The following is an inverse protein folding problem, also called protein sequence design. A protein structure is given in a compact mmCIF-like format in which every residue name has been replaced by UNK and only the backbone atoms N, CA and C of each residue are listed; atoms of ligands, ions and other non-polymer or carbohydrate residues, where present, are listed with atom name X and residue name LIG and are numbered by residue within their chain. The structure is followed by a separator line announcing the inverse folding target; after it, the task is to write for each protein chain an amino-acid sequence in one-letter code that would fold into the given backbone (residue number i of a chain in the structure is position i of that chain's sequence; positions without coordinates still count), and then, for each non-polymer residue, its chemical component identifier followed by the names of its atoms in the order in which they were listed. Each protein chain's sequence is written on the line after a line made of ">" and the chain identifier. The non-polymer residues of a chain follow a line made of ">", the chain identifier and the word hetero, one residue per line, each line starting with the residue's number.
data_IF_360223908035
#
_entry.id   IF_360223908035
#
_cell.length_a   1.000
_cell.length_b   1.000
_cell.length_c   1.000
_cell.angle_alpha   90.00
_cell.angle_beta   90.00
_cell.angle_gamma   90.00
#
_symmetry.space_group_name_H-M   'P 1'
#
loop_
_entity.id
_entity.type
_entity.pdbx_description
1 polymer ?
#
# COMPACT_ATOMS: atom_id res chain seq x y z
N UNK A 1 18.82 32.63 66.64
CA UNK A 1 19.12 33.47 65.06
C UNK A 1 19.41 32.72 63.79
N UNK A 2 19.45 30.95 63.94
CA UNK A 2 19.82 30.56 63.29
C UNK A 2 19.08 29.19 62.59
N UNK A 3 17.66 29.34 62.92
CA UNK A 3 16.61 28.15 62.66
C UNK A 3 15.54 29.07 61.71
N UNK A 4 16.11 30.46 61.13
CA UNK A 4 15.43 31.03 59.94
C UNK A 4 15.79 30.93 58.99
N UNK A 5 16.96 30.89 59.10
CA UNK A 5 17.97 30.48 57.44
C UNK A 5 17.95 29.33 57.23
N UNK A 6 17.68 28.03 57.63
CA UNK A 6 17.26 26.54 57.53
C UNK A 6 16.27 26.09 56.86
N UNK A 7 14.73 26.57 57.63
CA UNK A 7 13.80 26.37 56.88
C UNK A 7 13.99 26.59 55.46
N UNK A 8 14.07 28.35 55.05
CA UNK A 8 14.29 28.94 53.89
C UNK A 8 14.35 28.18 52.58
N UNK A 9 15.79 27.43 53.40
CA UNK A 9 16.64 27.13 52.27
C UNK A 9 16.02 25.45 51.72
N UNK A 10 15.75 24.88 53.04
CA UNK A 10 15.14 23.53 52.76
C UNK A 10 13.70 23.55 51.63
N UNK A 11 12.94 24.56 51.95
CA UNK A 11 11.74 24.77 51.16
C UNK A 11 12.33 25.45 49.63
N UNK A 12 13.35 26.15 49.64
CA UNK A 12 13.80 26.29 48.36
C UNK A 12 14.45 24.78 47.52
N UNK A 13 15.14 24.23 48.40
CA UNK A 13 15.45 23.27 47.85
C UNK A 13 14.69 22.14 47.35
N UNK A 14 13.41 22.00 48.23
CA UNK A 14 12.24 21.32 47.73
C UNK A 14 11.51 21.65 46.75
N UNK A 15 11.31 23.23 46.39
CA UNK A 15 10.30 23.40 45.05
C UNK A 15 11.46 23.15 44.27
N UNK A 16 12.64 23.24 44.07
CA UNK A 16 13.50 22.81 43.05
C UNK A 16 13.33 21.42 42.88
N UNK A 17 13.57 20.37 43.43
CA UNK A 17 13.45 19.02 43.75
C UNK A 17 12.04 18.62 42.89
N UNK A 18 10.66 19.41 43.36
CA UNK A 18 9.41 18.73 42.97
C UNK A 18 9.19 19.62 41.65
N UNK A 19 9.98 20.89 41.09
CA UNK A 19 9.80 21.34 39.55
C UNK A 19 10.38 20.39 38.87
N UNK A 20 12.14 20.01 39.31
CA UNK A 20 12.43 18.50 38.54
C UNK A 20 11.76 17.64 38.05
N UNK A 21 11.37 16.59 39.07
CA UNK A 21 10.21 15.70 39.41
C UNK A 21 9.07 16.03 38.54
N UNK A 22 8.33 16.97 38.59
CA UNK A 22 7.03 17.37 37.62
C UNK A 22 7.65 17.11 36.07
N UNK A 23 8.89 17.61 35.78
CA UNK A 23 9.53 18.00 34.53
C UNK A 23 9.74 16.91 33.93
N UNK A 24 10.69 15.82 34.90
CA UNK A 24 10.49 14.18 34.26
C UNK A 24 9.75 13.43 34.06
N UNK A 25 8.69 13.61 34.97
CA UNK A 25 7.49 13.06 34.94
C UNK A 25 6.77 13.29 33.03
N UNK A 26 6.44 14.93 33.22
CA UNK A 26 5.96 15.34 31.94
C UNK A 26 6.98 14.75 30.56
N UNK A 27 7.55 14.94 30.67
CA UNK A 27 8.99 14.07 29.59
C UNK A 27 8.65 12.71 29.19
N UNK A 28 8.55 12.20 30.81
CA UNK A 28 7.52 10.46 30.51
C UNK A 28 6.58 10.24 29.87
N UNK A 29 5.63 11.24 30.35
CA UNK A 29 4.65 11.06 30.28
C UNK A 29 4.39 11.51 28.19
N UNK A 30 4.89 12.63 27.90
CA UNK A 30 5.15 12.85 26.09
C UNK A 30 5.94 11.76 25.53
N UNK A 31 7.03 11.02 26.11
CA UNK A 31 7.46 10.01 25.53
C UNK A 31 6.66 8.79 25.35
N UNK A 32 6.57 8.28 26.58
CA UNK A 32 5.14 7.27 26.53
C UNK A 32 4.32 7.08 26.02
N UNK A 33 3.24 8.34 26.03
CA UNK A 33 2.49 7.95 25.33
C UNK A 33 2.21 8.74 23.83
N UNK A 34 3.14 9.20 23.11
CA UNK A 34 3.46 9.56 21.65
C UNK A 34 4.20 8.82 21.05
N UNK A 35 5.72 8.16 21.64
CA UNK A 35 6.50 6.95 20.91
C UNK A 35 5.44 5.96 20.15
N UNK A 36 5.13 5.33 20.59
CA UNK A 36 4.12 4.17 19.56
C UNK A 36 3.62 4.80 18.34
N UNK A 37 3.18 5.92 18.73
CA UNK A 37 2.87 6.49 17.13
C UNK A 37 3.43 6.99 16.29
N UNK A 38 4.70 7.42 16.77
CA UNK A 38 5.74 8.04 15.99
C UNK A 38 6.48 6.81 15.47
N UNK A 39 6.92 5.66 16.32
CA UNK A 39 7.43 4.48 15.67
C UNK A 39 6.41 3.61 14.52
N UNK A 40 5.31 3.79 14.82
CA UNK A 40 4.11 3.64 13.36
C UNK A 40 4.42 4.24 12.29
N UNK A 41 4.63 5.95 12.39
CA UNK A 41 4.78 6.26 11.24
C UNK A 41 6.28 6.17 10.63
N UNK A 42 7.09 6.26 11.77
CA UNK A 42 8.64 6.04 11.42
C UNK A 42 8.44 4.55 10.63
N UNK A 43 8.25 3.07 10.88
CA UNK A 43 8.04 2.11 10.62
C UNK A 43 7.55 2.18 9.34
N UNK A 44 6.91 3.02 8.95
CA UNK A 44 6.37 3.21 7.33
C UNK A 44 6.92 3.64 6.35
N UNK A 45 7.47 4.90 6.97
CA UNK A 45 8.77 5.29 5.96
C UNK A 45 9.83 4.75 5.89
N UNK A 46 10.40 3.88 6.49
CA UNK A 46 10.92 3.08 6.92
C UNK A 46 10.50 1.86 6.00
N UNK A 47 9.75 1.63 5.29
CA UNK A 47 9.20 0.30 4.43
C UNK A 47 9.55 0.81 3.17
N UNK A 48 9.20 2.30 2.67
CA UNK A 48 9.32 2.75 2.01
C UNK A 48 10.85 2.83 1.03
N UNK A 49 11.79 3.21 2.03
CA UNK A 49 13.15 3.34 1.86
C UNK A 49 13.51 1.80 2.04
N UNK A 50 13.33 1.08 2.86
CA UNK A 50 14.12 -0.09 2.69
C UNK A 50 13.46 -0.92 1.45
N UNK A 51 12.44 -0.63 0.66
CA UNK A 51 12.46 -1.20 -0.40
C UNK A 51 13.29 -0.34 -1.95
N UNK A 52 13.42 0.71 -1.73
CA UNK A 52 14.46 1.20 -2.37
C UNK A 52 15.82 0.98 -2.55
N UNK A 53 16.06 0.69 -1.39
CA UNK A 53 17.88 -0.21 -1.20
C UNK A 53 17.84 -1.66 -1.13
N UNK A 54 16.11 -2.94 -0.74
CA UNK A 54 16.40 -3.69 -1.74
C UNK A 54 16.41 -4.17 -2.96
N UNK A 55 15.94 -3.43 -3.99
CA UNK A 55 16.08 -2.98 -5.74
C UNK A 55 17.50 -3.76 -5.92
N UNK A 56 18.46 -3.87 -5.64
CA UNK A 56 19.65 -4.36 -6.27
C UNK A 56 20.06 -5.58 -6.08
N UNK A 57 18.90 -6.93 -5.70
CA UNK A 57 19.35 -7.92 -5.55
C UNK A 57 18.45 -8.98 -6.64
N UNK A 58 17.81 -8.62 -7.64
CA UNK A 58 17.36 -9.32 -8.85
C UNK A 58 17.74 -8.60 -9.80
N UNK A 59 19.06 -9.13 -11.27
CA UNK A 59 19.29 -8.22 -12.25
C UNK A 59 17.90 -8.48 -13.10
N UNK A 60 16.98 -9.31 -12.46
CA UNK A 60 15.99 -9.85 -13.95
C UNK A 60 14.61 -8.52 -13.65
N UNK A 61 13.84 -7.79 -14.83
CA UNK A 61 13.00 -6.83 -14.87
C UNK A 61 11.82 -6.78 -13.49
N UNK A 62 11.62 -5.84 -13.23
CA UNK A 62 10.68 -5.65 -11.92
C UNK A 62 9.40 -5.92 -12.78
N UNK A 63 8.64 -7.04 -12.61
CA UNK A 63 7.36 -7.54 -12.67
C UNK A 63 6.38 -7.63 -11.75
N UNK A 64 5.02 -6.76 -11.77
CA UNK A 64 4.61 -6.20 -10.66
C UNK A 64 2.40 -7.12 -11.21
N UNK A 65 2.08 -7.18 -10.12
CA UNK A 65 0.69 -7.19 -9.91
C UNK A 65 0.21 -6.36 -8.83
N UNK A 66 -0.65 -5.55 -9.72
CA UNK A 66 -1.60 -4.64 -8.89
C UNK A 66 -2.65 -5.20 -8.09
N UNK A 67 -2.95 -5.48 -6.89
CA UNK A 67 -4.34 -5.87 -6.50
C UNK A 67 -5.64 -5.18 -6.06
N UNK A 68 -6.40 -5.13 -7.09
CA UNK A 68 -7.91 -3.90 -6.48
C UNK A 68 -9.07 -5.01 -6.18
N UNK A 69 -8.77 -6.50 -5.62
CA UNK A 69 -9.67 -6.77 -5.44
C UNK A 69 -10.49 -6.42 -4.07
N UNK A 70 -9.87 -6.00 -2.98
CA UNK A 70 -10.19 -6.15 -1.16
C UNK A 70 -9.92 -7.41 -1.05
N UNK A 71 -8.90 -8.93 -1.90
CA UNK A 71 -8.44 -9.53 -1.16
C UNK A 71 -6.78 -10.25 -0.98
N UNK A 72 -6.13 -10.45 -0.37
CA UNK A 72 -4.53 -11.20 -0.39
C UNK A 72 -4.65 -11.66 -1.68
N UNK A 73 -3.72 -11.56 -2.54
CA UNK A 73 -3.24 -12.33 -3.16
C UNK A 73 -2.44 -13.92 -2.69
N UNK A 74 -3.06 -15.10 -3.19
CA UNK A 74 -2.84 -16.02 -2.30
C UNK A 74 -1.46 -16.75 -3.08
N UNK A 75 -0.42 -17.14 -2.05
CA UNK A 75 0.96 -17.79 -3.23
C UNK A 75 0.39 -18.46 -4.14
N UNK A 76 -0.48 -19.39 -4.36
CA UNK A 76 -1.10 -20.50 -5.74
C UNK A 76 -1.07 -19.56 -6.55
N UNK A 77 -2.30 -18.14 -6.32
CA UNK A 77 -2.69 -17.37 -7.64
C UNK A 77 -1.66 -16.46 -7.57
N UNK A 78 -0.58 -16.13 -7.10
CA UNK A 78 0.40 -15.72 -7.83
C UNK A 78 1.17 -16.60 -8.27
N UNK A 79 1.99 -17.64 -7.90
CA UNK A 79 2.40 -18.74 -8.69
C UNK A 79 1.60 -18.53 -10.48
N UNK A 80 0.97 -18.92 -9.73
CA UNK A 80 -0.50 -19.16 -11.30
C UNK A 80 -0.29 -18.27 -12.46
N UNK A 81 -0.04 -16.93 -11.96
CA UNK A 81 -0.35 -15.50 -12.72
C UNK A 81 1.39 -15.66 -13.24
N UNK A 82 2.43 -15.96 -12.50
CA UNK A 82 3.52 -16.34 -13.21
C UNK A 82 4.08 -17.05 -14.34
N UNK A 83 3.33 -18.17 -14.09
CA UNK A 83 3.32 -19.02 -15.20
C UNK A 83 2.41 -18.70 -16.48
N UNK A 84 1.37 -17.94 -16.34
CA UNK A 84 1.04 -17.79 -17.13
C UNK A 84 2.13 -16.38 -18.45
N UNK A 85 2.22 -15.47 -17.40
CA UNK A 85 2.93 -14.32 -17.89
C UNK A 85 4.53 -14.46 -18.30
N UNK A 86 4.97 -15.88 -17.95
CA UNK A 86 6.26 -16.40 -18.21
C UNK A 86 7.14 -15.84 -17.57
N UNK A 87 6.97 -15.42 -16.53
CA UNK A 87 7.47 -14.29 -15.15
C UNK A 87 7.88 -15.37 -14.09
N UNK A 88 9.41 -14.47 -13.93
CA UNK A 88 9.92 -15.87 -13.07
C UNK A 88 10.26 -15.48 -11.05
N UNK A 89 9.65 -14.39 -11.09
CA UNK A 89 8.97 -13.44 -10.01
C UNK A 89 8.17 -12.26 -10.23
N UNK A 90 7.33 -11.85 -9.78
CA UNK A 90 6.35 -10.82 -9.22
C UNK A 90 6.27 -9.92 -8.21
N UNK A 91 6.50 -9.02 -7.78
CA UNK A 91 6.19 -8.24 -6.91
C UNK A 91 4.34 -8.03 -6.80
N UNK A 92 3.69 -8.06 -5.40
CA UNK A 92 2.55 -7.62 -5.08
C UNK A 92 2.65 -6.49 -4.45
N UNK A 93 1.27 -5.43 -5.09
CA UNK A 93 1.16 -4.23 -4.43
C UNK A 93 -0.16 -4.25 -4.48
N UNK A 94 -0.89 -4.83 -3.08
CA UNK A 94 -2.64 -4.70 -3.05
C UNK A 94 -2.93 -3.18 -2.84
N UNK A 95 -4.12 -2.62 -3.33
CA UNK A 95 -4.57 -1.42 -3.58
C UNK A 95 -5.62 -1.68 -2.59
N UNK A 96 -5.49 -0.75 -1.98
CA UNK A 96 -7.15 -1.14 -0.92
C UNK A 96 -7.60 0.36 -1.38
N UNK A 97 -8.79 -0.17 -1.91
CA UNK A 97 -9.73 1.23 -2.23
C UNK A 97 -11.19 1.45 -1.18
N UNK A 98 -11.04 0.77 0.03
CA UNK A 98 -12.06 0.82 0.48
C UNK A 98 -13.84 0.79 0.98
N UNK A 99 -14.47 1.51 1.44
CA UNK A 99 -15.68 1.91 0.45
C UNK A 99 -15.42 3.41 0.32
N UNK A 100 -16.21 3.41 -1.02
CA UNK A 100 -16.22 4.60 -1.47
C UNK A 100 -17.59 4.78 -1.14
N UNK A 101 -17.85 6.54 -0.75
CA UNK A 101 -19.45 7.12 -0.79
C UNK A 101 -19.94 7.02 -2.07
N UNK A 102 -21.22 6.83 -2.23
CA UNK A 102 -22.22 7.08 -3.94
C UNK A 102 -22.34 8.63 -3.44
N UNK A 103 -21.11 9.19 -3.57
CA UNK A 103 -21.28 11.01 -3.78
C UNK A 103 -20.95 11.71 -4.71
N UNK A 104 -20.83 13.00 -4.57
CA UNK A 104 -19.83 13.72 -5.92
C UNK A 104 -18.49 13.15 -6.05
N UNK A 105 -18.05 12.84 -4.64
CA UNK A 105 -16.39 12.26 -4.72
C UNK A 105 -16.25 10.69 -5.08
N UNK A 106 -16.96 10.41 -5.47
CA UNK A 106 -17.15 8.87 -5.72
C UNK A 106 -15.51 8.88 -6.94
N UNK A 107 -15.74 8.98 -7.83
CA UNK A 107 -14.22 9.06 -8.85
C UNK A 107 -13.13 9.65 -8.15
N UNK A 108 -12.95 11.28 -7.58
CA UNK A 108 -12.04 11.71 -7.28
C UNK A 108 -11.44 10.50 -5.68
N UNK A 109 -12.02 9.95 -5.33
CA UNK A 109 -11.66 8.93 -3.93
C UNK A 109 -10.87 7.77 -4.34
N UNK A 110 -11.74 7.19 -5.88
CA UNK A 110 -10.61 6.05 -6.70
C UNK A 110 -9.50 6.74 -7.32
N UNK A 111 -9.50 8.23 -8.00
CA UNK A 111 -8.33 8.37 -8.68
C UNK A 111 -7.30 8.55 -6.86
N UNK A 112 -7.66 9.02 -6.30
CA UNK A 112 -7.07 9.12 -4.99
C UNK A 112 -5.91 7.57 -4.44
N UNK A 113 -6.50 6.82 -4.33
CA UNK A 113 -6.35 5.25 -3.82
C UNK A 113 -5.22 5.08 -5.20
N UNK A 114 -5.53 5.04 -6.46
CA UNK A 114 -4.49 4.97 -7.65
C UNK A 114 -3.23 5.45 -7.55
N UNK A 115 -3.04 6.93 -7.03
CA UNK A 115 -2.14 7.69 -6.60
C UNK A 115 -1.32 7.46 -6.14
N UNK A 116 -1.81 6.88 -4.70
CA UNK A 116 -1.33 6.11 -3.24
C UNK A 116 0.07 4.87 -4.13
N UNK A 117 -0.32 4.47 -5.08
CA UNK A 117 0.48 3.43 -5.11
C UNK A 117 2.06 3.57 -5.62
N UNK A 118 2.83 3.24 -5.40
CA UNK A 118 4.34 4.00 -5.00
C UNK A 118 5.01 3.84 -6.28
N UNK A 119 4.82 4.19 -7.71
CA UNK A 119 5.51 3.95 -8.89
C UNK A 119 5.88 5.05 -9.86
N UNK A 120 6.98 5.86 -9.80
CA UNK A 120 7.32 6.56 -10.75
C UNK A 120 6.35 7.13 -12.17
N UNK A 121 6.24 7.83 -12.66
CA UNK A 121 6.31 7.98 -14.00
C UNK A 121 6.69 6.90 -14.93
N UNK A 122 8.24 7.18 -14.81
CA UNK A 122 9.33 6.46 -15.19
C UNK A 122 8.85 4.36 -15.21
N UNK A 123 8.64 4.24 -14.12
CA UNK A 123 8.36 3.02 -13.54
C UNK A 123 7.26 2.48 -13.89
N UNK A 124 5.99 3.04 -14.08
CA UNK A 124 4.79 3.17 -14.54
C UNK A 124 4.74 2.77 -15.89
N UNK A 125 5.46 3.19 -17.16
CA UNK A 125 5.57 3.08 -18.50
C UNK A 125 6.84 1.69 -18.90
N UNK A 126 7.44 2.10 -17.84
CA UNK A 126 8.60 0.80 -18.09
C UNK A 126 8.69 -0.91 -17.31
N UNK A 127 7.75 -0.58 -16.36
CA UNK A 127 7.50 -2.20 -15.37
C UNK A 127 5.90 -2.94 -15.88
N UNK A 128 6.54 -4.48 -16.22
CA UNK A 128 5.33 -5.16 -16.88
C UNK A 128 4.52 -5.66 -15.77
N UNK A 129 3.15 -4.80 -16.16
CA UNK A 129 1.79 -4.82 -15.27
C UNK A 129 1.14 -5.65 -15.28
N UNK A 130 0.64 -6.69 -14.19
CA UNK A 130 -0.58 -7.09 -14.41
C UNK A 130 -1.92 -6.60 -13.34
N UNK A 131 -2.83 -6.65 -13.53
CA UNK A 131 -3.91 -6.02 -12.73
C UNK A 131 -5.28 -7.35 -11.88
N UNK A 132 -5.36 -7.03 -10.76
CA UNK A 132 -6.34 -8.48 -10.18
C UNK A 132 -7.75 -7.51 -10.12
N UNK A 133 -8.87 -7.19 -10.78
CA UNK A 133 -9.69 -6.30 -10.84
C UNK A 133 -10.29 -5.88 -9.63
N UNK A 134 -11.09 -5.03 -9.32
CA UNK A 134 -12.48 -4.70 -8.47
C UNK A 134 -13.43 -5.49 -8.71
N UNK A 135 -13.94 -5.87 -7.58
CA UNK A 135 -15.37 -6.80 -7.71
C UNK A 135 -16.25 -5.57 -8.04
N UNK A 136 -16.15 -4.56 -7.76
CA UNK A 136 -17.33 -3.29 -8.34
C UNK A 136 -16.95 -2.42 -9.37
N UNK A 137 -17.98 -2.38 -10.28
CA UNK A 137 -17.60 -2.35 -12.15
C UNK A 137 -17.77 -1.04 -11.97
N UNK A 138 -17.80 -0.12 -11.07
CA UNK A 138 -17.95 1.33 -11.04
C UNK A 138 -16.72 1.78 -10.81
N UNK A 139 -16.17 1.24 -9.79
CA UNK A 139 -14.87 1.62 -9.11
C UNK A 139 -13.99 0.65 -10.50
N UNK A 140 -14.14 -0.39 -10.91
CA UNK A 140 -12.95 -0.79 -11.99
C UNK A 140 -12.97 -0.07 -13.11
N UNK A 141 -14.02 0.72 -13.55
CA UNK A 141 -14.19 1.40 -14.41
C UNK A 141 -12.76 2.28 -14.28
N UNK A 142 -13.73 3.02 -13.45
CA UNK A 142 -12.49 4.46 -13.19
C UNK A 142 -10.83 3.90 -13.13
N UNK A 143 -10.93 2.88 -12.34
CA UNK A 143 -9.15 2.24 -12.18
C UNK A 143 -8.36 1.92 -13.03
N UNK A 144 -9.57 1.25 -14.19
CA UNK A 144 -9.10 0.82 -15.89
C UNK A 144 -8.92 2.36 -16.60
N UNK A 145 -9.40 3.34 -16.68
CA UNK A 145 -9.26 4.47 -17.28
C UNK A 145 -7.50 5.08 -16.82
N UNK A 146 -7.83 5.33 -15.43
CA UNK A 146 -6.34 6.02 -14.82
C UNK A 146 -5.64 4.55 -14.90
N UNK A 147 -5.44 3.71 -14.97
CA UNK A 147 -4.42 2.65 -15.56
C UNK A 147 -3.85 2.90 -17.15
N UNK A 148 -5.38 2.92 -17.53
CA UNK A 148 -4.68 3.39 -19.11
C UNK A 148 -4.01 4.78 -19.54
N UNK A 149 -4.71 5.36 -18.65
CA UNK A 149 -3.67 7.04 -18.50
C UNK A 149 -2.22 7.28 -18.45
N UNK A 150 -1.77 6.57 -17.02
CA UNK A 150 -0.61 5.99 -16.77
C UNK A 150 0.39 5.14 -17.92
N UNK A 151 -0.23 3.81 -18.16
CA UNK A 151 0.25 2.72 -18.69
C UNK A 151 0.83 3.78 -20.26
N UNK A 152 -0.08 4.38 -20.90
CA UNK A 152 -0.19 4.50 -22.75
C UNK A 152 -0.97 3.55 -23.18
N UNK A 153 -1.68 1.78 -22.34
CA UNK A 153 -1.84 1.07 -23.20
C UNK A 153 -3.28 0.50 -21.69
N UNK A 154 -3.92 -0.79 -22.86
CA UNK A 154 -4.61 -1.17 -21.34
C UNK A 154 -3.68 -2.51 -21.02
N UNK A 155 -3.75 -2.50 -19.26
CA UNK A 155 -2.79 -3.63 -18.52
C UNK A 155 -3.60 -4.88 -19.13
N UNK A 156 -3.14 -6.00 -18.79
CA UNK A 156 -3.85 -7.53 -18.89
C UNK A 156 -4.13 -7.48 -17.67
N UNK A 157 -5.33 -8.17 -17.59
CA UNK A 157 -6.32 -8.02 -16.67
C UNK A 157 -6.60 -9.68 -16.43
N UNK A 158 -6.48 -10.18 -14.53
CA UNK A 158 -6.87 -11.48 -14.22
C UNK A 158 -8.13 -11.96 -13.65
N UNK A 159 -8.24 -12.53 -14.45
CA UNK A 159 -9.86 -13.61 -14.35
C UNK A 159 -9.84 -13.79 -13.24
N UNK A 160 -10.47 -14.14 -11.99
CA UNK A 160 -10.70 -15.01 -11.30
C UNK A 160 -11.37 -16.08 -11.50
N UNK A 161 -12.03 -16.90 -10.71
CA UNK A 161 -13.19 -17.73 -10.53
C UNK A 161 -12.96 -18.88 -9.41
N UNK A 162 -14.18 -19.53 -9.19
CA UNK A 162 -14.10 -20.17 -7.77
C UNK A 162 -13.37 -21.41 -8.49
N UNK A 163 -12.84 -21.70 -7.28
CA UNK A 163 -12.15 -23.15 -6.97
C UNK A 163 -12.56 -24.60 -7.75
N UNK A 164 -12.33 -24.98 -8.56
CA UNK A 164 -13.64 -26.41 -8.69
C UNK A 164 -12.40 -27.31 -7.52
N UNK A 165 -11.67 -27.39 -7.39
CA UNK A 165 -11.08 -28.42 -6.26
C UNK A 165 -10.74 -28.06 -5.10
N UNK A 166 -11.20 -29.39 -4.32
CA UNK A 166 -10.91 -29.24 -2.38
C UNK A 166 -9.86 -28.48 -2.16
N UNK A 167 -9.44 -27.63 -2.72
CA UNK A 167 -8.19 -26.63 -2.39
C UNK A 167 -8.69 -25.39 -0.96
N UNK A 168 -7.61 -25.16 0.01
CA UNK A 168 -8.26 -24.26 0.91
C UNK A 168 -7.98 -22.93 -0.25
N UNK A 169 -8.16 -22.16 -1.23
CA UNK A 169 -7.95 -21.18 -1.98
C UNK A 169 -9.51 -21.12 -3.11
N UNK A 170 -10.20 -20.34 -2.38
CA UNK A 170 -11.69 -20.30 -2.94
C UNK A 170 -11.52 -19.72 -4.04
N UNK A 171 -10.86 -18.87 -5.00
CA UNK A 171 -10.32 -18.84 -5.87
C UNK A 171 -8.97 -18.54 -6.94
N UNK A 172 -9.33 -19.26 -8.03
CA UNK A 172 -8.34 -19.96 -9.03
C UNK A 172 -7.95 -18.81 -9.83
N UNK A 173 -6.97 -18.46 -10.76
CA UNK A 173 -5.91 -17.74 -12.04
C UNK A 173 -6.88 -18.73 -12.78
N UNK A 174 -8.45 -18.21 -13.50
CA UNK A 174 -8.60 -18.70 -14.71
C UNK A 174 -8.08 -18.24 -16.03
N UNK A 175 -7.37 -17.21 -16.32
CA UNK A 175 -6.63 -16.93 -17.37
C UNK A 175 -6.53 -15.58 -17.26
N UNK A 176 -5.53 -14.63 -17.85
CA UNK A 176 -5.10 -13.45 -18.54
C UNK A 176 -5.75 -12.69 -19.24
N UNK A 177 -6.79 -12.24 -19.27
CA UNK A 177 -7.35 -11.09 -20.87
C UNK A 177 -6.06 -10.46 -21.12
N UNK A 178 -5.98 -10.20 -21.89
CA UNK A 178 -5.40 -9.20 -23.10
C UNK A 178 -6.13 -8.94 -23.37
N UNK A 179 -6.46 -7.09 -22.72
CA UNK A 179 -7.19 -6.07 -23.36
C UNK A 179 -7.01 -5.58 -24.14
N UNK A 180 -5.33 -5.35 -24.60
CA UNK A 180 -4.90 -4.37 -25.60
C UNK A 180 -5.14 -5.22 -26.91
N UNK A 181 -4.70 -6.69 -27.18
CA UNK A 181 -5.59 -7.39 -28.27
C UNK A 181 -6.72 -7.20 -28.53
N UNK A 182 -7.69 -7.15 -27.40
CA UNK A 182 -9.36 -7.00 -27.53
C UNK A 182 -9.48 -5.91 -27.93
N UNK A 183 -9.16 -4.90 -27.79
CA UNK A 183 -9.05 -3.26 -28.44
C UNK A 183 -8.64 -3.17 -29.87
N UNK A 184 -7.75 -3.94 -30.18
CA UNK A 184 -6.90 -4.38 -31.34
C UNK A 184 -8.21 -4.83 -32.25
N UNK A 185 -8.25 -6.22 -32.05
CA UNK A 185 -9.44 -6.41 -32.72
C UNK A 185 -10.92 -6.20 -32.77
N UNK A 186 -10.84 -4.88 -32.15
CA UNK A 186 -12.39 -4.59 -32.28
C UNK A 186 -11.70 -2.93 -33.09
N UNK A 187 -10.98 -2.76 -33.34
CA UNK A 187 -10.72 -1.53 -34.11
C UNK A 187 -10.68 -1.88 -35.96
N UNK A 188 -10.26 -3.30 -36.24
CA UNK A 188 -10.42 -4.23 -37.08
C UNK A 188 -11.40 -4.64 -37.61
N UNK A 189 -12.72 -4.70 -36.93
CA UNK A 189 -14.24 -4.61 -37.38
C UNK A 189 -15.01 -3.66 -37.32
N UNK A 190 -14.50 -2.67 -38.04
CA UNK A 190 -15.19 -0.90 -38.34
C UNK A 190 -15.44 -0.61 -39.23
#
# INVERSE_FOLDING_TARGET
>A
MNEFFTQNNLLVVFWYTAGIVSIIELLEYLVTRNIPWLLRLIRGLWRGVARRFRGDISQGARQLIINFSGHPVLPGQQQDIGQMMHWSSSEVINVSIGNVPEDHNFVPSIEKSVEKIPLSPEEWQSIPVVVIPSGYSQIWSVVMAELHGRLGYFPDVVRLRFSSSISNEKFEVAEIMNLREVRHNSRDKR
#
